data_IF_824888840804
#
_entry.id   IF_824888840804
#
_cell.length_a   1.000
_cell.length_b   1.000
_cell.length_c   1.000
_cell.angle_alpha   90.00
_cell.angle_beta   90.00
_cell.angle_gamma   90.00
#
_symmetry.space_group_name_H-M   'P 1'
#
loop_
_entity.id
_entity.type
_entity.pdbx_description
1 polymer ?
#
# COMPACT_ATOMS: atom_id res chain seq x y z
N UNK A 1 -10.81 -0.26 33.28
CA UNK A 1 -10.97 -0.19 35.17
C UNK A 1 -9.83 -0.28 35.39
N UNK A 2 -9.47 0.43 36.67
CA UNK A 2 -8.10 0.75 37.13
C UNK A 2 -7.74 -0.72 37.75
N UNK A 3 -7.05 -1.43 37.86
CA UNK A 3 -6.45 -2.07 38.92
C UNK A 3 -5.95 -1.72 39.73
N UNK A 4 -6.32 -1.97 41.03
CA UNK A 4 -6.26 -1.08 42.30
C UNK A 4 -5.04 -2.08 42.79
N UNK A 5 -3.87 -1.94 43.53
CA UNK A 5 -2.65 -2.30 43.54
C UNK A 5 -2.80 -3.07 45.14
N UNK A 6 -3.34 -4.23 45.28
CA UNK A 6 -3.27 -5.04 46.34
C UNK A 6 -2.00 -5.49 47.18
N UNK A 7 -1.83 -5.15 47.90
CA UNK A 7 -0.43 -5.57 48.72
C UNK A 7 -0.09 -6.94 48.09
N UNK A 8 1.42 -7.35 47.42
CA UNK A 8 1.61 -8.54 47.25
C UNK A 8 1.49 -9.18 48.39
N UNK A 9 1.94 -9.15 49.71
CA UNK A 9 1.58 -9.64 50.61
C UNK A 9 0.37 -10.33 51.49
N UNK A 10 -0.57 -9.25 51.12
CA UNK A 10 -2.59 -9.48 51.10
C UNK A 10 -2.81 -10.61 49.76
N UNK A 11 -2.15 -10.51 48.54
CA UNK A 11 -2.59 -11.78 47.94
C UNK A 11 -2.02 -12.81 48.55
N UNK A 12 -0.76 -13.13 48.84
CA UNK A 12 -0.34 -14.30 49.34
C UNK A 12 -1.01 -14.83 50.58
N UNK A 13 -1.19 -13.43 51.52
CA UNK A 13 -2.01 -14.44 52.35
C UNK A 13 -3.40 -14.86 51.62
N UNK A 14 -4.03 -14.18 50.85
CA UNK A 14 -5.31 -14.60 50.13
C UNK A 14 -5.13 -16.52 49.96
N UNK A 15 -4.18 -16.09 48.41
CA UNK A 15 -4.04 -17.92 47.91
C UNK A 15 -3.58 -18.58 48.85
N UNK A 16 -2.57 -18.61 50.41
CA UNK A 16 -2.75 -19.72 51.23
C UNK A 16 -3.76 -19.86 52.10
N UNK A 17 -4.31 -18.68 52.19
CA UNK A 17 -5.65 -18.96 52.75
C UNK A 17 -6.83 -19.86 52.19
N UNK A 18 -6.93 -19.69 50.56
CA UNK A 18 -7.30 -20.40 49.64
C UNK A 18 -7.39 -21.80 49.68
N UNK A 19 -6.02 -21.93 50.06
CA UNK A 19 -5.33 -23.14 49.62
C UNK A 19 -5.40 -24.38 50.37
N UNK A 20 -5.54 -23.32 52.01
CA UNK A 20 -5.83 -24.44 53.25
C UNK A 20 -6.95 -24.64 53.12
N UNK A 21 -8.34 -23.91 52.75
CA UNK A 21 -9.55 -24.13 52.36
C UNK A 21 -10.20 -25.15 51.68
N UNK A 22 -9.32 -24.83 50.83
CA UNK A 22 -9.50 -26.12 49.49
C UNK A 22 -9.04 -27.25 50.03
N UNK A 23 -8.37 -27.38 50.58
CA UNK A 23 -7.36 -28.92 51.57
C UNK A 23 -8.45 -28.83 52.53
N UNK A 24 -8.69 -27.86 53.03
CA UNK A 24 -9.77 -28.91 54.33
C UNK A 24 -11.24 -29.19 53.38
N UNK A 25 -11.54 -28.23 52.39
CA UNK A 25 -12.95 -28.83 52.31
C UNK A 25 -12.69 -30.42 51.36
N UNK A 26 -11.99 -30.52 50.82
CA UNK A 26 -11.32 -31.92 49.91
C UNK A 26 -11.24 -33.60 51.19
N UNK A 27 -10.79 -32.69 52.22
CA UNK A 27 -10.79 -33.78 53.65
C UNK A 27 -12.22 -33.62 54.34
N UNK A 28 -13.13 -32.88 53.68
CA UNK A 28 -14.59 -33.10 54.16
C UNK A 28 -15.38 -33.89 53.08
N UNK A 29 -15.11 -33.72 51.69
CA UNK A 29 -15.84 -34.07 51.24
C UNK A 29 -14.88 -35.25 50.28
N UNK A 30 -15.39 -36.18 51.21
CA UNK A 30 -14.53 -37.77 50.43
C UNK A 30 -14.43 -38.35 49.07
N UNK A 31 -14.31 -37.20 47.85
CA UNK A 31 -14.45 -37.96 46.24
C UNK A 31 -12.85 -37.54 46.21
N UNK A 32 -12.81 -39.04 45.90
CA UNK A 32 -11.07 -39.02 44.72
C UNK A 32 -11.66 -38.84 43.73
N UNK A 33 -10.38 -37.90 42.97
CA UNK A 33 -9.81 -37.58 41.58
C UNK A 33 -9.19 -38.12 41.19
N UNK A 34 -9.36 -38.87 40.00
CA UNK A 34 -8.60 -39.84 39.35
C UNK A 34 -7.01 -39.43 39.61
N UNK A 35 -6.15 -40.27 40.04
CA UNK A 35 -4.76 -40.62 39.86
C UNK A 35 -3.91 -39.14 39.37
N UNK A 36 -3.14 -38.66 39.68
CA UNK A 36 -2.10 -38.20 39.83
C UNK A 36 -1.03 -38.87 40.81
N UNK A 37 0.14 -38.98 40.74
CA UNK A 37 1.33 -40.19 41.32
C UNK A 37 1.37 -40.50 42.66
N UNK A 38 1.84 -41.49 43.05
CA UNK A 38 1.16 -41.87 44.41
C UNK A 38 2.88 -42.06 45.19
N UNK A 39 2.93 -40.52 45.92
CA UNK A 39 3.82 -40.63 47.04
C UNK A 39 3.47 -41.23 48.18
N UNK A 40 3.72 -42.15 48.82
CA UNK A 40 3.29 -42.64 49.88
C UNK A 40 4.36 -42.05 51.06
N UNK A 41 3.80 -41.33 51.67
CA UNK A 41 4.72 -41.05 53.32
C UNK A 41 4.61 -42.38 54.02
N UNK A 42 5.65 -42.90 54.23
CA UNK A 42 5.92 -43.77 55.11
C UNK A 42 6.23 -43.32 56.36
N UNK A 43 5.50 -43.04 57.45
CA UNK A 43 5.70 -43.17 58.38
C UNK A 43 6.45 -44.58 59.73
N UNK A 44 7.93 -44.75 59.46
CA UNK A 44 8.64 -45.52 59.95
C UNK A 44 9.61 -44.87 61.06
N UNK A 45 9.41 -45.02 62.58
CA UNK A 45 10.15 -44.26 62.93
C UNK A 45 11.99 -44.55 63.24
N UNK A 46 12.93 -44.42 63.78
CA UNK A 46 14.23 -44.66 64.22
C UNK A 46 15.45 -44.74 63.35
N UNK A 47 16.47 -44.20 63.77
CA UNK A 47 17.36 -43.32 64.87
C UNK A 47 18.00 -42.00 64.58
N UNK A 48 18.66 -41.41 65.64
CA UNK A 48 19.57 -40.63 65.63
C UNK A 48 21.13 -40.59 65.12
N UNK A 49 21.56 -39.63 64.04
CA UNK A 49 23.03 -38.72 63.70
C UNK A 49 23.38 -39.53 62.18
N UNK A 50 23.04 -38.61 61.27
CA UNK A 50 23.86 -37.63 60.51
C UNK A 50 24.72 -36.82 60.78
N UNK A 51 25.61 -35.99 60.08
CA UNK A 51 25.68 -34.48 60.74
C UNK A 51 24.99 -33.44 59.35
N UNK A 52 24.68 -32.54 59.43
CA UNK A 52 23.88 -31.43 59.12
C UNK A 52 24.79 -30.16 58.72
N UNK A 53 25.31 -30.13 57.28
CA UNK A 53 26.15 -28.99 56.78
C UNK A 53 25.30 -27.59 56.83
N UNK A 54 25.84 -26.38 58.05
CA UNK A 54 25.02 -25.61 57.93
C UNK A 54 24.52 -24.51 56.33
N UNK A 55 23.64 -23.85 56.20
CA UNK A 55 23.28 -23.28 55.32
C UNK A 55 23.90 -22.32 55.20
N UNK A 56 24.69 -21.33 55.85
CA UNK A 56 25.36 -20.03 55.66
C UNK A 56 26.25 -19.91 54.77
N UNK A 57 27.40 -21.17 54.85
CA UNK A 57 28.72 -21.18 54.05
C UNK A 57 27.99 -21.18 52.41
N UNK A 58 27.37 -21.44 51.95
CA UNK A 58 27.05 -21.06 50.37
C UNK A 58 26.88 -19.46 50.07
N UNK A 59 26.71 -18.49 50.82
CA UNK A 59 26.86 -16.86 50.62
C UNK A 59 28.31 -15.93 50.31
N UNK A 60 29.34 -16.95 50.61
CA UNK A 60 30.60 -15.58 50.35
C UNK A 60 31.51 -16.23 49.19
N UNK A 61 31.11 -17.05 48.63
CA UNK A 61 32.07 -17.67 47.13
C UNK A 61 31.42 -17.25 45.70
N UNK A 62 30.76 -15.89 45.67
CA UNK A 62 30.06 -15.03 44.17
C UNK A 62 30.05 -13.85 43.82
N UNK A 63 30.80 -12.81 45.12
CA UNK A 63 31.43 -11.98 44.96
C UNK A 63 32.96 -11.43 44.95
N UNK A 64 33.37 -11.79 43.78
CA UNK A 64 34.92 -11.42 43.76
C UNK A 64 35.45 -11.38 42.12
N UNK A 65 36.10 -10.65 41.79
CA UNK A 65 36.79 -10.66 40.53
C UNK A 65 35.78 -10.59 39.34
N UNK A 66 35.33 -8.97 39.02
CA UNK A 66 35.56 -8.94 37.52
C UNK A 66 36.14 -7.48 37.15
N UNK A 67 37.07 -7.94 36.14
CA UNK A 67 37.90 -7.40 35.42
C UNK A 67 38.12 -7.08 33.97
N UNK A 68 37.73 -6.16 33.00
CA UNK A 68 37.26 -6.74 31.44
C UNK A 68 38.47 -6.78 30.37
N UNK A 69 37.94 -7.29 29.72
CA UNK A 69 39.34 -7.47 28.26
C UNK A 69 38.47 -7.48 27.42
N UNK A 70 38.60 -6.98 26.21
CA UNK A 70 37.91 -6.24 25.12
C UNK A 70 37.44 -7.65 23.81
N UNK A 71 35.92 -7.10 23.37
CA UNK A 71 35.16 -8.20 22.69
C UNK A 71 35.91 -9.00 21.32
N UNK A 72 35.45 -9.86 21.17
CA UNK A 72 35.33 -10.71 20.20
C UNK A 72 34.74 -12.20 20.27
N UNK A 73 33.07 -11.76 20.91
CA UNK A 73 32.23 -13.42 20.64
C UNK A 73 31.39 -13.53 19.79
N UNK A 74 32.04 -14.71 18.97
CA UNK A 74 31.48 -15.40 18.24
C UNK A 74 30.05 -16.07 18.86
N UNK A 75 29.19 -15.68 19.13
CA UNK A 75 27.82 -16.13 19.23
C UNK A 75 26.89 -17.32 18.91
N UNK A 76 27.85 -18.40 18.87
CA UNK A 76 26.79 -19.78 18.64
C UNK A 76 25.93 -19.78 19.89
N UNK A 77 24.73 -19.63 19.59
CA UNK A 77 23.22 -20.11 20.49
C UNK A 77 23.26 -21.27 20.83
N UNK A 78 23.93 -22.10 21.96
CA UNK A 78 23.93 -23.56 21.99
C UNK A 78 22.40 -23.93 21.91
N UNK A 79 21.34 -24.87 21.58
CA UNK A 79 20.13 -24.79 21.53
C UNK A 79 19.56 -25.08 22.80
N UNK A 80 18.26 -24.30 22.97
CA UNK A 80 17.98 -24.46 24.06
C UNK A 80 18.15 -23.21 25.35
N UNK A 81 19.21 -22.51 24.71
CA UNK A 81 19.16 -21.60 25.90
C UNK A 81 18.49 -20.71 26.15
N UNK A 82 17.23 -20.58 25.10
CA UNK A 82 16.45 -19.27 25.56
C UNK A 82 15.55 -20.44 26.61
N UNK A 83 14.80 -21.53 26.89
CA UNK A 83 14.72 -22.63 27.59
C UNK A 83 14.98 -22.52 28.47
N UNK A 84 16.44 -22.93 28.45
CA UNK A 84 17.31 -22.73 30.13
C UNK A 84 17.07 -21.64 30.66
N UNK A 85 17.13 -20.30 29.96
CA UNK A 85 17.06 -19.01 30.71
C UNK A 85 16.08 -18.79 31.30
N UNK A 86 14.41 -19.05 30.45
CA UNK A 86 13.11 -19.02 31.15
C UNK A 86 13.21 -19.79 32.66
N UNK A 87 13.60 -21.31 32.90
CA UNK A 87 13.31 -22.34 33.60
C UNK A 87 14.22 -21.31 34.67
N UNK A 88 15.25 -20.91 34.38
CA UNK A 88 16.20 -20.35 35.44
C UNK A 88 15.68 -19.30 36.23
N UNK A 89 15.30 -18.43 34.91
CA UNK A 89 14.22 -17.02 35.57
C UNK A 89 13.50 -17.44 36.42
N UNK A 90 13.02 -18.30 36.25
CA UNK A 90 11.47 -18.61 36.87
C UNK A 90 11.75 -19.14 38.14
N UNK A 91 12.93 -20.04 38.11
CA UNK A 91 13.73 -20.72 39.46
C UNK A 91 14.09 -19.63 40.53
N UNK A 92 14.75 -18.55 40.15
CA UNK A 92 15.28 -17.46 40.65
C UNK A 92 14.04 -16.47 41.24
N UNK A 93 13.15 -16.40 40.41
CA UNK A 93 11.56 -15.27 40.46
C UNK A 93 11.20 -16.05 41.89
N UNK A 94 10.68 -17.22 41.97
CA UNK A 94 9.85 -18.02 43.10
C UNK A 94 10.60 -18.12 44.12
N UNK A 95 11.96 -18.61 44.30
CA UNK A 95 12.60 -18.34 45.32
C UNK A 95 13.08 -16.76 46.04
N UNK A 96 13.02 -16.55 45.41
CA UNK A 96 13.44 -14.43 45.45
C UNK A 96 11.89 -14.12 46.61
N UNK A 97 11.01 -14.50 46.17
CA UNK A 97 9.65 -14.41 46.58
C UNK A 97 9.37 -15.57 48.12
N UNK A 98 9.80 -16.74 47.58
CA UNK A 98 9.12 -17.53 48.43
C UNK A 98 10.18 -17.46 49.87
N UNK A 99 11.29 -17.36 49.83
CA UNK A 99 12.17 -17.05 50.91
C UNK A 99 12.46 -15.42 51.54
N UNK A 100 11.64 -14.82 50.92
CA UNK A 100 11.97 -13.16 51.76
C UNK A 100 11.70 -13.13 52.95
N UNK A 101 10.62 -13.97 53.78
CA UNK A 101 10.63 -13.98 55.10
C UNK A 101 11.70 -13.70 56.23
N UNK A 102 12.25 -13.55 57.05
CA UNK A 102 13.02 -13.34 58.13
C UNK A 102 12.40 -14.28 59.15
N UNK A 103 13.56 -14.96 59.60
CA UNK A 103 12.50 -15.55 60.92
C UNK A 103 11.94 -14.76 62.15
N UNK A 104 12.92 -13.34 62.16
CA UNK A 104 12.51 -12.50 62.83
C UNK A 104 11.51 -12.00 62.64
N UNK A 105 11.34 -11.51 61.67
CA UNK A 105 10.09 -10.73 60.81
C UNK A 105 9.03 -11.74 60.72
N UNK A 106 8.43 -13.06 60.81
CA UNK A 106 7.55 -14.27 61.12
C UNK A 106 7.51 -14.22 62.88
N UNK A 107 8.54 -14.23 63.86
CA UNK A 107 8.32 -14.12 65.16
C UNK A 107 7.31 -13.05 65.70
N UNK A 108 7.79 -11.56 64.83
CA UNK A 108 7.22 -10.87 65.16
C UNK A 108 5.71 -10.49 64.73
N UNK A 109 5.17 -11.33 63.53
CA UNK A 109 3.77 -11.16 63.42
C UNK A 109 3.30 -12.42 64.70
N UNK A 110 3.35 -12.64 65.34
CA UNK A 110 2.94 -13.39 66.38
C UNK A 110 3.17 -13.37 67.73
N UNK A 111 3.25 -12.11 68.17
CA UNK A 111 3.77 -11.55 69.25
C UNK A 111 3.14 -12.10 70.68
N UNK A 112 1.88 -12.75 70.65
CA UNK A 112 1.02 -13.51 71.36
C UNK A 112 1.29 -15.12 72.12
N UNK A 113 2.09 -15.46 70.74
CA UNK A 113 2.13 -16.91 71.17
C UNK A 113 3.69 -16.80 72.34
N UNK A 114 3.57 -18.18 73.26
CA UNK A 114 5.02 -18.28 73.75
C UNK A 114 5.89 -18.67 72.43
N UNK A 115 7.47 -19.11 73.04
CA UNK A 115 8.82 -19.20 72.21
C UNK A 115 8.66 -20.97 71.43
N UNK A 116 8.02 -21.74 72.03
CA UNK A 116 7.66 -22.53 71.91
C UNK A 116 6.85 -23.11 70.75
N UNK A 117 5.76 -22.36 71.05
CA UNK A 117 4.69 -22.50 69.45
C UNK A 117 5.14 -21.57 68.64
N UNK A 118 5.76 -20.23 68.97
CA UNK A 118 6.03 -19.92 67.67
C UNK A 118 7.64 -20.46 66.95
N UNK A 119 8.36 -21.33 67.93
CA UNK A 119 9.26 -21.90 66.80
C UNK A 119 8.92 -23.47 65.65
N UNK A 120 7.48 -23.65 66.54
CA UNK A 120 6.63 -24.84 65.83
C UNK A 120 6.07 -24.14 64.67
N UNK A 121 5.65 -23.25 64.79
CA UNK A 121 4.66 -22.72 64.10
C UNK A 121 5.75 -22.15 63.13
N UNK A 122 6.76 -21.62 62.79
CA UNK A 122 7.67 -21.20 62.16
C UNK A 122 8.57 -22.39 61.16
N UNK A 123 8.51 -23.56 61.64
CA UNK A 123 9.30 -24.93 61.10
C UNK A 123 8.21 -25.38 60.56
N UNK A 124 6.28 -25.31 61.04
CA UNK A 124 5.55 -25.30 59.69
C UNK A 124 5.56 -24.16 58.68
N UNK A 125 5.93 -23.65 58.83
CA UNK A 125 6.08 -22.18 57.58
C UNK A 125 7.38 -22.72 56.94
N UNK A 126 8.36 -23.25 57.32
CA UNK A 126 9.34 -23.90 56.49
C UNK A 126 8.73 -24.81 55.17
N UNK A 127 8.11 -26.08 56.22
CA UNK A 127 7.70 -26.74 55.67
C UNK A 127 6.45 -26.90 54.25
N UNK A 128 5.80 -25.80 54.31
CA UNK A 128 4.72 -25.09 53.58
C UNK A 128 5.14 -24.10 52.49
N UNK A 129 6.36 -23.69 52.89
CA UNK A 129 7.42 -23.03 51.60
C UNK A 129 8.29 -24.34 50.55
N UNK A 130 8.73 -25.02 51.50
CA UNK A 130 9.36 -26.14 50.63
C UNK A 130 8.23 -26.89 50.21
N UNK A 131 6.98 -27.01 50.41
CA UNK A 131 6.01 -27.93 49.45
C UNK A 131 5.60 -26.93 48.70
N UNK A 132 5.26 -25.56 48.69
CA UNK A 132 5.11 -24.78 47.67
C UNK A 132 5.66 -24.86 46.83
N UNK A 133 7.42 -24.68 46.53
CA UNK A 133 8.33 -24.56 46.33
C UNK A 133 7.88 -25.23 45.30
N UNK A 134 8.11 -26.90 45.46
CA UNK A 134 7.79 -28.08 44.88
C UNK A 134 6.94 -28.01 44.06
N UNK A 135 5.61 -27.81 44.51
CA UNK A 135 4.32 -27.75 43.51
C UNK A 135 4.47 -26.56 42.25
N UNK A 136 5.17 -25.70 42.86
CA UNK A 136 4.89 -24.49 41.87
C UNK A 136 6.12 -24.51 40.68
N UNK A 137 7.05 -25.32 41.03
CA UNK A 137 8.30 -26.21 40.12
C UNK A 137 7.30 -27.10 39.18
N UNK A 138 6.84 -27.98 39.42
CA UNK A 138 6.36 -29.00 38.70
C UNK A 138 5.03 -28.45 38.02
N UNK A 139 4.16 -27.62 38.43
CA UNK A 139 2.94 -27.06 37.76
C UNK A 139 3.93 -26.39 36.36
N UNK A 140 4.82 -25.43 36.85
CA UNK A 140 5.49 -24.72 35.63
C UNK A 140 6.10 -25.71 34.28
N UNK A 141 6.12 -26.60 34.81
CA UNK A 141 7.37 -27.51 34.15
C UNK A 141 6.14 -27.87 33.43
N UNK A 142 4.95 -28.52 34.03
CA UNK A 142 3.83 -29.46 33.10
C UNK A 142 3.15 -28.33 32.46
N UNK A 143 2.75 -27.20 32.44
CA UNK A 143 2.56 -25.60 31.68
C UNK A 143 3.66 -25.93 30.46
N UNK A 144 4.80 -25.84 30.70
CA UNK A 144 5.67 -25.31 29.56
C UNK A 144 5.92 -26.58 28.86
N UNK A 145 5.40 -27.97 29.39
CA UNK A 145 5.18 -29.04 28.39
C UNK A 145 3.97 -29.09 27.42
N UNK A 146 2.97 -28.79 27.77
CA UNK A 146 1.34 -28.89 27.54
C UNK A 146 1.17 -27.44 26.14
N UNK A 147 2.03 -26.01 26.68
CA UNK A 147 1.91 -25.64 25.46
C UNK A 147 2.64 -25.14 24.69
N UNK A 148 4.03 -26.51 24.59
CA UNK A 148 5.31 -26.57 23.88
C UNK A 148 6.21 -24.92 24.23
N UNK A 149 6.06 -24.74 25.09
CA UNK A 149 6.96 -23.27 25.04
C UNK A 149 8.42 -23.36 24.88
N UNK A 150 8.79 -24.96 25.02
CA UNK A 150 10.28 -24.95 24.78
C UNK A 150 10.76 -24.77 23.30
N UNK A 151 9.81 -26.00 22.57
CA UNK A 151 9.93 -26.19 20.69
C UNK A 151 9.39 -24.57 20.48
N UNK A 152 8.60 -23.97 21.16
CA UNK A 152 8.35 -22.06 20.70
C UNK A 152 9.54 -21.50 20.96
N UNK A 153 10.28 -21.81 21.78
CA UNK A 153 11.78 -21.03 21.90
C UNK A 153 12.64 -21.12 20.90
N UNK A 154 13.12 -22.72 21.07
CA UNK A 154 14.09 -23.33 20.17
C UNK A 154 13.73 -22.92 18.71
N UNK A 155 12.56 -22.90 18.21
CA UNK A 155 12.15 -21.94 16.93
C UNK A 155 12.42 -20.62 16.96
N UNK A 156 12.38 -19.84 17.59
CA UNK A 156 12.85 -18.83 18.02
C UNK A 156 14.12 -18.34 18.01
N UNK A 157 14.82 -19.59 18.69
CA UNK A 157 16.36 -19.42 18.79
C UNK A 157 17.14 -19.66 17.28
N UNK A 158 16.40 -20.77 16.37
CA UNK A 158 17.12 -21.08 14.85
C UNK A 158 16.81 -20.06 14.17
N UNK A 159 15.12 -19.38 14.39
CA UNK A 159 14.77 -18.17 13.18
C UNK A 159 15.94 -17.04 13.43
N UNK A 160 16.23 -16.91 14.77
CA UNK A 160 17.33 -15.93 14.88
C UNK A 160 19.00 -15.62 14.66
N UNK A 161 18.96 -17.01 14.55
CA UNK A 161 20.42 -17.89 13.74
C UNK A 161 20.13 -17.93 12.53
N UNK A 162 19.59 -18.30 12.14
CA UNK A 162 18.90 -17.90 10.31
C UNK A 162 18.95 -16.49 10.29
N UNK A 163 18.52 -15.60 10.69
CA UNK A 163 18.51 -14.27 10.35
C UNK A 163 19.70 -13.88 10.51
N UNK A 164 20.44 -14.31 11.19
CA UNK A 164 21.83 -13.78 11.66
C UNK A 164 22.90 -13.66 10.61
N UNK A 165 22.73 -14.98 10.40
CA UNK A 165 23.83 -15.66 9.08
C UNK A 165 23.42 -15.12 7.59
N UNK A 166 21.64 -15.04 7.18
CA UNK A 166 21.48 -14.27 5.84
C UNK A 166 22.10 -12.97 5.91
N UNK A 167 22.95 -12.76 5.66
CA UNK A 167 23.82 -11.77 5.15
C UNK A 167 23.00 -10.94 4.07
N UNK A 168 22.24 -11.31 3.32
CA UNK A 168 21.56 -10.73 2.42
C UNK A 168 19.64 -10.33 2.63
N UNK A 169 19.42 -10.82 3.84
CA UNK A 169 18.35 -10.68 4.74
C UNK A 169 18.48 -9.51 5.18
N UNK A 170 19.29 -8.05 5.40
CA UNK A 170 18.86 -6.92 5.41
C UNK A 170 17.90 -6.25 4.11
N UNK A 171 16.98 -6.55 3.74
CA UNK A 171 16.02 -5.77 3.02
C UNK A 171 15.83 -4.40 2.74
N UNK A 172 17.03 -3.37 3.67
CA UNK A 172 16.76 -2.34 3.65
C UNK A 172 17.80 -1.73 2.75
N UNK A 173 18.99 -2.92 2.98
CA UNK A 173 20.18 -2.25 1.51
C UNK A 173 19.83 -2.39 -0.13
N UNK A 174 19.05 -3.53 -0.01
CA UNK A 174 18.41 -3.76 -1.27
C UNK A 174 17.10 -2.58 -1.50
N UNK A 175 16.17 -2.53 -0.67
CA UNK A 175 15.67 -1.42 -1.08
C UNK A 175 16.01 -0.32 -1.43
N UNK A 176 17.16 0.41 -0.37
CA UNK A 176 17.59 1.64 -0.75
C UNK A 176 17.94 1.80 -2.40
N UNK A 177 18.89 0.56 -2.04
CA UNK A 177 19.98 0.65 -4.13
C UNK A 177 18.78 0.57 -4.88
N UNK A 178 17.60 -0.19 -5.20
CA UNK A 178 16.40 -0.29 -5.82
C UNK A 178 15.98 1.14 -5.94
N UNK A 179 15.61 1.79 -4.82
CA UNK A 179 14.82 3.19 -5.24
C UNK A 179 15.61 4.21 -5.67
N UNK A 180 17.08 4.14 -5.37
CA UNK A 180 17.95 5.10 -5.84
C UNK A 180 18.18 4.77 -7.15
N UNK A 181 18.06 3.38 -7.56
CA UNK A 181 18.41 3.23 -9.30
C UNK A 181 17.42 4.01 -9.82
N UNK A 182 15.79 3.37 -9.01
CA UNK A 182 14.68 3.93 -10.06
C UNK A 182 14.42 5.28 -9.61
N UNK A 183 14.87 5.65 -8.73
CA UNK A 183 14.90 7.08 -8.79
C UNK A 183 15.80 8.21 -9.92
N UNK A 184 17.49 7.60 -10.13
CA UNK A 184 17.88 8.07 -11.12
C UNK A 184 17.33 7.63 -12.63
N UNK A 185 16.78 6.72 -13.19
CA UNK A 185 16.32 6.28 -14.10
C UNK A 185 15.01 7.17 -14.50
N UNK A 186 13.97 7.34 -13.54
CA UNK A 186 13.02 8.69 -13.51
C UNK A 186 13.36 9.77 -13.90
N UNK A 187 14.47 10.64 -13.21
CA UNK A 187 15.05 11.79 -13.36
C UNK A 187 15.56 11.86 -14.47
N UNK A 188 16.27 10.91 -15.22
CA UNK A 188 17.07 10.76 -16.91
C UNK A 188 15.49 10.97 -17.94
N UNK A 189 14.46 10.10 -17.70
CA UNK A 189 13.58 9.90 -18.30
C UNK A 189 12.79 11.67 -18.57
N UNK A 190 12.45 12.26 -17.08
CA UNK A 190 11.93 13.41 -17.14
C UNK A 190 13.13 14.52 -17.98
N UNK A 191 14.31 14.17 -17.83
CA UNK A 191 15.19 15.23 -18.56
C UNK A 191 15.14 14.83 -19.95
N UNK A 192 14.98 13.65 -20.42
CA UNK A 192 14.74 13.45 -21.97
C UNK A 192 13.39 13.54 -22.46
N UNK A 193 12.24 13.71 -21.51
CA UNK A 193 10.81 13.55 -22.02
C UNK A 193 10.77 15.48 -22.52
N UNK A 194 11.47 16.23 -21.46
CA UNK A 194 11.23 17.69 -20.80
C UNK A 194 12.09 18.62 -22.29
N UNK A 195 13.39 17.85 -22.74
CA UNK A 195 14.38 18.34 -23.81
C UNK A 195 13.53 17.74 -25.10
N UNK A 196 13.02 16.60 -25.17
CA UNK A 196 11.83 16.42 -26.14
C UNK A 196 11.01 17.78 -26.51
N UNK A 197 10.07 18.27 -25.53
CA UNK A 197 9.42 19.00 -25.25
C UNK A 197 9.55 20.13 -25.81
N UNK A 198 10.40 20.47 -24.63
CA UNK A 198 11.14 21.65 -25.42
C UNK A 198 11.69 21.81 -27.37
N UNK A 199 12.32 20.92 -27.61
CA UNK A 199 12.79 20.93 -29.17
C UNK A 199 11.48 21.16 -29.86
N UNK A 200 10.43 20.43 -29.78
CA UNK A 200 9.23 19.98 -30.25
C UNK A 200 8.40 21.40 -30.18
N UNK A 201 8.58 21.89 -29.27
CA UNK A 201 7.73 23.73 -28.54
C UNK A 201 8.78 24.67 -29.88
N UNK A 202 9.97 24.33 -29.75
CA UNK A 202 10.77 25.73 -30.47
C UNK A 202 10.67 24.86 -32.21
N UNK A 203 10.33 23.93 -33.03
CA UNK A 203 10.25 24.04 -34.05
C UNK A 203 8.68 23.85 -33.89
N UNK A 204 7.58 23.93 -33.35
CA UNK A 204 6.28 24.46 -33.56
C UNK A 204 6.30 26.39 -33.66
N UNK A 205 7.15 26.84 -32.62
CA UNK A 205 7.12 28.06 -33.13
C UNK A 205 7.20 28.93 -34.22
N UNK A 206 8.70 28.31 -34.83
CA UNK A 206 9.48 28.40 -35.86
C UNK A 206 8.21 28.18 -37.11
N UNK A 207 8.08 27.16 -37.18
CA UNK A 207 6.65 27.19 -37.71
C UNK A 207 5.49 28.11 -38.16
N UNK A 208 4.84 28.62 -36.71
CA UNK A 208 3.98 29.23 -36.65
C UNK A 208 4.14 30.64 -36.86
N UNK A 209 5.79 31.09 -36.97
CA UNK A 209 5.82 32.38 -37.59
C UNK A 209 6.19 32.53 -39.39
N UNK A 210 6.72 31.34 -39.71
CA UNK A 210 7.03 30.71 -41.73
C UNK A 210 5.21 30.99 -41.88
N UNK A 211 4.29 30.39 -41.38
CA UNK A 211 2.53 30.24 -41.35
C UNK A 211 2.45 31.84 -41.42
N UNK A 212 2.87 32.42 -40.39
CA UNK A 212 2.41 34.37 -40.28
C UNK A 212 2.83 34.99 -41.41
N UNK A 213 4.27 34.59 -41.71
CA UNK A 213 4.83 35.38 -43.06
C UNK A 213 4.48 35.03 -44.13
N UNK A 214 3.92 33.60 -44.42
CA UNK A 214 3.63 33.62 -45.39
C UNK A 214 1.95 34.40 -46.08
N UNK A 215 1.23 34.11 -44.94
CA UNK A 215 -0.31 34.56 -44.29
C UNK A 215 0.12 36.38 -45.08
N UNK A 216 0.88 37.06 -44.47
CA UNK A 216 0.98 38.11 -44.54
C UNK A 216 1.38 38.31 -46.11
N UNK A 217 2.60 37.69 -47.04
CA UNK A 217 2.69 38.22 -47.99
C UNK A 217 1.59 37.51 -49.11
N UNK A 218 0.78 36.51 -48.83
CA UNK A 218 -0.27 36.49 -49.62
C UNK A 218 -1.29 37.92 -49.31
N UNK A 219 -1.80 38.44 -47.99
CA UNK A 219 -1.96 39.36 -47.99
C UNK A 219 -2.03 40.64 -49.01
N UNK A 220 -0.63 40.98 -48.75
CA UNK A 220 0.31 41.78 -49.83
C UNK A 220 -0.09 41.51 -51.48
N UNK A 221 0.54 40.61 -51.45
CA UNK A 221 -0.32 40.00 -53.11
C UNK A 221 -1.97 39.85 -53.33
N UNK A 222 -2.72 40.07 -52.45
CA UNK A 222 -4.18 40.01 -52.76
C UNK A 222 -4.05 41.60 -53.18
N UNK A 223 -3.41 42.60 -52.91
CA UNK A 223 -3.53 44.26 -53.15
C UNK A 223 -3.45 44.41 -54.63
N UNK A 224 -2.52 43.33 -55.54
CA UNK A 224 -2.37 43.58 -56.82
C UNK A 224 -2.87 43.08 -57.19
N UNK A 225 -3.74 41.96 -56.99
CA UNK A 225 -4.94 41.28 -58.16
C UNK A 225 -6.12 42.44 -58.26
N UNK A 226 -6.27 43.08 -56.75
CA UNK A 226 -7.41 43.96 -56.41
C UNK A 226 -7.06 45.45 -57.66
N UNK A 227 -5.43 45.70 -58.23
CA UNK A 227 -5.28 46.53 -58.85
C UNK A 227 -5.53 46.24 -60.18
N UNK A 228 -4.74 44.74 -60.42
CA UNK A 228 -5.54 43.85 -61.29
C UNK A 228 -6.64 43.63 -62.19
N UNK A 229 -7.81 43.67 -61.60
CA UNK A 229 -9.17 43.71 -61.36
C UNK A 229 -9.83 45.10 -61.48
N UNK A 230 -9.19 46.11 -61.43
CA UNK A 230 -9.77 47.36 -61.25
C UNK A 230 -9.03 47.78 -62.70
N UNK A 231 -7.60 47.39 -63.03
CA UNK A 231 -7.49 47.80 -64.65
C UNK A 231 -8.15 46.88 -65.92
N UNK A 232 -8.31 45.70 -65.47
CA UNK A 232 -9.16 44.68 -66.79
C UNK A 232 -10.80 45.62 -66.53
N UNK A 233 -11.19 46.30 -65.47
CA UNK A 233 -12.75 46.44 -65.70
C UNK A 233 -12.46 47.71 -66.36
N UNK A 234 -11.18 48.77 -66.08
CA UNK A 234 -11.78 50.21 -67.14
C UNK A 234 -10.94 49.67 -68.83
N UNK A 235 -10.61 48.88 -68.70
CA UNK A 235 -10.04 48.33 -70.05
C UNK A 235 -11.48 48.33 -71.07
N UNK A 236 -12.28 47.27 -70.30
CA UNK A 236 -13.42 46.83 -70.48
C UNK A 236 -14.63 47.90 -70.88
N UNK A 237 -14.48 48.59 -70.11
CA UNK A 237 -15.49 50.12 -69.71
C UNK A 237 -14.97 51.13 -71.08
N UNK A 238 -13.79 51.29 -70.87
CA UNK A 238 -13.19 51.60 -72.55
C UNK A 238 -13.71 51.54 -74.15
N UNK A 239 -13.23 50.20 -73.68
CA UNK A 239 -13.46 49.44 -75.22
C UNK A 239 -15.41 49.59 -75.43
N UNK A 240 -16.12 49.08 -74.39
CA UNK A 240 -17.47 49.81 -74.31
C UNK A 240 -17.39 50.92 -74.90
N UNK A 241 -16.97 52.23 -74.25
CA UNK A 241 -16.94 53.41 -74.71
C UNK A 241 -16.24 53.61 -75.97
N UNK A 242 -15.70 53.04 -76.60
CA UNK A 242 -15.04 53.35 -78.11
C UNK A 242 -15.50 52.55 -79.12
N UNK A 243 -16.05 51.45 -78.62
CA UNK A 243 -16.93 50.51 -80.23
C UNK A 243 -17.93 50.08 -80.06
N UNK A 244 -18.78 50.41 -78.33
CA UNK A 244 -19.92 50.29 -78.07
C UNK A 244 -21.57 50.89 -79.16
N UNK A 245 -20.69 52.06 -79.04
CA UNK A 245 -21.64 53.12 -80.38
C UNK A 245 -21.82 51.90 -81.74
N UNK A 246 -20.69 51.92 -82.53
CA UNK A 246 -20.60 51.16 -83.78
C UNK A 246 -21.36 49.57 -83.64
N UNK A 247 -21.18 49.06 -82.85
CA UNK A 247 -21.72 47.82 -82.07
C UNK A 247 -23.41 48.03 -82.17
N UNK A 248 -23.86 49.05 -81.54
CA UNK A 248 -25.08 49.18 -81.06
C UNK A 248 -25.71 49.74 -82.33
N UNK A 249 -24.79 50.42 -83.03
CA UNK A 249 -25.26 51.08 -84.73
C UNK A 249 -25.63 49.58 -85.34
N UNK A 250 -24.37 48.32 -85.41
CA UNK A 250 -25.01 47.48 -86.53
C UNK A 250 -25.90 46.22 -86.06
N UNK A 251 -25.76 46.22 -84.60
CA UNK A 251 -27.03 45.56 -84.02
C UNK A 251 -28.35 46.09 -84.53
N UNK A 252 -28.70 47.70 -84.34
CA UNK A 252 -30.12 47.84 -84.67
C UNK A 252 -29.96 47.47 -86.07
N UNK A 253 -29.03 48.25 -86.99
CA UNK A 253 -29.53 47.97 -88.36
C UNK A 253 -29.31 46.59 -88.79
N UNK A 254 -29.13 45.71 -87.95
CA UNK A 254 -29.51 44.11 -88.08
C UNK A 254 -30.93 43.95 -87.76
N UNK A 255 -30.95 44.24 -86.92
CA UNK A 255 -32.69 44.23 -86.16
C UNK A 255 -33.77 44.93 -87.28
N UNK A 256 -33.49 46.11 -87.69
CA UNK A 256 -34.26 46.12 -88.61
C UNK A 256 -34.53 45.83 -90.19
N UNK A 257 -33.44 45.59 -90.30
CA UNK A 257 -32.97 44.46 -91.65
C UNK A 257 -33.53 43.12 -91.46
N UNK A 258 -33.74 42.10 -90.00
CA UNK A 258 -34.36 41.53 -89.62
C UNK A 258 -35.89 41.80 -90.03
N UNK A 259 -36.27 42.19 -89.00
CA UNK A 259 -37.76 42.43 -89.44
C UNK A 259 -38.17 42.90 -90.74
N UNK A 260 -37.68 43.93 -91.43
CA UNK A 260 -37.93 43.99 -92.95
C UNK A 260 -37.86 42.90 -94.02
N UNK A 261 -36.84 42.22 -93.22
CA UNK A 261 -37.02 40.56 -94.10
C UNK A 261 -38.46 39.61 -94.22
N UNK A 262 -38.81 39.75 -92.60
CA UNK A 262 -40.17 38.78 -92.04
C UNK A 262 -41.15 39.68 -92.53
N UNK A 263 -41.61 40.87 -92.72
CA UNK A 263 -42.38 41.99 -93.74
C UNK A 263 -43.12 41.61 -94.70
N UNK A 264 -41.56 41.15 -95.31
CA UNK A 264 -41.59 40.98 -96.84
C UNK A 264 -41.97 39.84 -97.30
N UNK A 265 -41.62 38.51 -96.40
CA UNK A 265 -42.00 37.06 -96.40
C UNK A 265 -43.36 37.12 -96.24
N UNK A 266 -43.95 37.95 -95.29
CA UNK A 266 -45.27 37.86 -94.80
C UNK A 266 -46.19 38.54 -95.87
N UNK A 267 -46.15 39.51 -96.44
CA UNK A 267 -46.33 40.24 -97.61
C UNK A 267 -46.70 39.17 -98.82
N UNK A 268 -45.37 38.65 -99.12
CA UNK A 268 -45.40 37.52 -100.52
C UNK A 268 -46.23 36.54 -100.18
N UNK A 269 -46.72 35.86 -98.91
CA UNK A 269 -47.22 35.11 -98.25
C UNK A 269 -49.22 34.96 -98.64
N UNK A 270 -48.98 36.55 -98.32
CA UNK A 270 -50.31 36.91 -98.37
C UNK A 270 -50.63 37.17 -99.91
N UNK A 271 -49.53 37.34 -100.65
CA UNK A 271 -49.93 37.65 -101.88
C UNK A 271 -50.23 36.38 -103.23
N UNK A 272 -49.50 35.51 -102.05
CA UNK A 272 -49.62 34.28 -103.10
C UNK A 272 -51.20 33.15 -102.81
N UNK A 273 -51.94 33.91 -101.33
CA UNK A 273 -52.99 33.44 -100.98
C UNK A 273 -54.01 33.93 -101.85
N UNK A 274 -53.83 35.42 -102.18
CA UNK A 274 -54.76 35.99 -102.66
C UNK A 274 -54.56 35.69 -104.67
N UNK A 275 -54.07 35.10 -104.83
CA UNK A 275 -53.92 34.69 -105.90
C UNK A 275 -54.26 33.19 -106.36
N UNK A 276 -54.50 32.33 -105.61
CA UNK A 276 -54.82 30.94 -105.08
C UNK A 276 -56.24 30.70 -105.16
N UNK A 277 -57.07 31.67 -104.58
CA UNK A 277 -58.44 32.21 -103.96
C UNK A 277 -59.16 32.79 -105.14
N UNK A 278 -58.22 33.02 -106.78
CA UNK A 278 -58.82 34.19 -107.82
C UNK A 278 -58.92 33.20 -109.10
N UNK A 279 -58.76 31.83 -108.95
CA UNK A 279 -58.82 30.89 -110.27
C UNK A 279 -59.53 29.50 -109.79
N UNK A 280 -60.78 29.76 -109.40
CA UNK A 280 -61.58 29.79 -109.93
C UNK A 280 -61.91 29.46 -111.29
N UNK A 281 -62.37 28.52 -111.31
CA UNK A 281 -63.91 28.45 -112.05
C UNK A 281 -63.96 28.62 -113.64
N UNK A 282 -63.31 27.76 -114.55
CA UNK A 282 -63.80 27.71 -116.07
C UNK A 282 -62.57 27.12 -116.71
N UNK A 283 -64.08 25.99 -117.34
CA UNK A 283 -63.22 25.62 -118.76
C UNK A 283 -62.33 24.01 -118.06
N UNK A 284 -63.19 22.77 -118.30
CA UNK A 284 -64.41 22.49 -118.46
C UNK A 284 -64.07 22.53 -120.51
N UNK A 285 -64.53 21.35 -121.24
CA UNK A 285 -64.64 20.73 -122.50
C UNK A 285 -63.80 20.38 -123.53
N UNK A 286 -63.91 19.79 -124.21
CA UNK A 286 -63.34 19.96 -125.50
C UNK A 286 -61.75 19.45 -125.72
N UNK A 287 -60.80 18.13 -125.93
CA UNK A 287 -61.12 17.08 -127.01
C UNK A 287 -59.58 16.25 -126.90
N UNK A 288 -59.00 14.60 -127.27
CA UNK A 288 -60.17 13.76 -127.90
C UNK A 288 -60.62 12.78 -126.99
N UNK A 289 -60.90 11.55 -127.64
CA UNK A 289 -60.30 10.47 -128.87
C UNK A 289 -59.22 9.61 -128.45
#
# INVERSE_FOLDING_TARGET
>A
MKFETRNPRQLLTLFVLSHLHLKIESSKRGQRYPSLGVARVALSAVPVAVAVPSPLQCFHKLNQGADPKPMEEVRDFPPGLKQANLKKSFKLGIRSLLTACSKEEFLKAFPTFDKAKQEYLYQLFIQVIASLHDNVEEEFESICYETKVGAALDTVEGLVEEKSLDVLSDDTANFVDVKQAVSRAKKDEISYLTNMLKMVVQHNQAMRVRVESLKKEKRDSSVTTDIIDKVYTFKVLLFLLLYGSDLLMLFRNAQESYMLSVLRKNFAAKKSEFKLGAATEGLSLVILS
#
